data_IF_652737912408
#
_entry.id   IF_652737912408
#
_cell.length_a   1.000
_cell.length_b   1.000
_cell.length_c   1.000
_cell.angle_alpha   90.00
_cell.angle_beta   90.00
_cell.angle_gamma   90.00
#
_symmetry.space_group_name_H-M   'P 1'
#
loop_
_entity.id
_entity.type
_entity.pdbx_description
1 polymer ?
#
# COMPACT_ATOMS: atom_id res chain seq x y z
N UNK A 1 2.33 -62.58 39.46
CA UNK A 1 2.42 -61.25 38.93
C UNK A 1 1.16 -60.28 39.17
N UNK A 2 1.64 -59.19 40.22
CA UNK A 2 0.04 -59.23 40.99
C UNK A 2 0.39 -57.46 40.04
N UNK A 3 -0.39 -57.03 39.19
CA UNK A 3 -1.16 -55.78 38.86
C UNK A 3 -1.00 -54.41 39.79
N UNK A 4 -0.39 -53.48 39.51
CA UNK A 4 -0.42 -52.09 40.56
C UNK A 4 -1.57 -51.75 40.12
N UNK A 5 -2.19 -51.96 41.20
CA UNK A 5 -4.03 -50.93 41.64
C UNK A 5 -3.86 -49.62 41.36
N UNK A 6 -4.04 -49.12 40.57
CA UNK A 6 -3.93 -47.61 39.89
C UNK A 6 -4.73 -46.62 40.55
N UNK A 7 -4.09 -46.00 41.65
CA UNK A 7 -4.66 -44.92 42.67
C UNK A 7 -5.43 -44.15 41.65
N UNK A 8 -6.56 -44.03 42.12
CA UNK A 8 -7.92 -43.20 41.87
C UNK A 8 -7.70 -42.03 42.68
N UNK A 9 -7.68 -40.71 41.95
CA UNK A 9 -7.04 -39.89 42.18
C UNK A 9 -8.07 -38.87 42.30
N UNK A 10 -8.80 -38.57 44.21
CA UNK A 10 -9.78 -38.30 44.53
C UNK A 10 -9.37 -36.62 44.36
N UNK A 11 -9.95 -35.77 43.86
CA UNK A 11 -9.10 -34.34 44.32
C UNK A 11 -11.22 -33.87 45.07
N UNK A 12 -10.79 -33.22 46.01
CA UNK A 12 -11.93 -32.22 46.52
C UNK A 12 -12.33 -31.17 45.60
N UNK A 13 -13.70 -30.62 45.88
CA UNK A 13 -14.73 -29.68 45.27
C UNK A 13 -13.54 -28.70 44.52
N UNK A 14 -13.19 -28.30 45.65
CA UNK A 14 -12.12 -26.84 45.78
C UNK A 14 -10.85 -27.31 45.09
N UNK A 15 -10.31 -28.18 45.05
CA UNK A 15 -9.51 -28.42 44.20
C UNK A 15 -9.58 -28.77 42.68
N UNK A 16 -10.69 -29.33 42.28
CA UNK A 16 -11.53 -29.30 40.66
C UNK A 16 -11.51 -28.15 39.92
N UNK A 17 -12.12 -27.09 41.26
CA UNK A 17 -12.83 -25.15 40.79
C UNK A 17 -11.24 -24.54 40.60
N UNK A 18 -10.45 -25.13 41.36
CA UNK A 18 -9.38 -24.67 40.67
C UNK A 18 -8.53 -24.97 39.18
N UNK A 19 -8.79 -26.17 38.81
CA UNK A 19 -8.11 -26.41 38.32
C UNK A 19 -9.02 -26.33 36.50
N UNK A 20 -9.97 -26.06 36.96
CA UNK A 20 -11.04 -25.72 36.15
C UNK A 20 -10.71 -23.95 35.54
N UNK A 21 -10.60 -23.45 36.85
CA UNK A 21 -10.17 -22.22 36.72
C UNK A 21 -8.92 -21.22 36.00
N UNK A 22 -7.70 -22.48 35.90
CA UNK A 22 -6.56 -22.82 35.61
C UNK A 22 -6.68 -22.90 34.21
N UNK A 23 -7.62 -24.11 33.93
CA UNK A 23 -7.66 -24.50 32.54
C UNK A 23 -8.31 -23.73 31.49
N UNK A 24 -9.28 -22.68 32.13
CA UNK A 24 -10.17 -21.23 31.31
C UNK A 24 -9.27 -20.44 31.40
N UNK A 25 -8.29 -20.21 31.72
CA UNK A 25 -7.29 -19.37 32.17
C UNK A 25 -6.17 -18.99 30.90
N UNK A 26 -5.71 -20.70 30.83
CA UNK A 26 -4.56 -21.07 29.72
C UNK A 26 -5.58 -20.99 28.40
N UNK A 27 -7.23 -21.62 28.25
CA UNK A 27 -7.29 -21.50 27.28
C UNK A 27 -7.87 -20.55 26.48
N UNK A 28 -7.90 -19.39 27.71
CA UNK A 28 -8.03 -17.82 27.19
C UNK A 28 -6.81 -17.10 26.81
N UNK A 29 -5.57 -17.40 27.71
CA UNK A 29 -4.24 -17.24 26.89
C UNK A 29 -3.97 -17.54 25.97
N UNK A 30 -4.55 -18.80 25.70
CA UNK A 30 -3.86 -19.46 24.11
C UNK A 30 -4.62 -18.73 23.18
N UNK A 31 -6.21 -18.82 23.32
CA UNK A 31 -7.30 -17.72 22.63
C UNK A 31 -6.67 -16.45 22.17
N UNK A 32 -5.85 -16.09 22.75
CA UNK A 32 -5.52 -14.42 22.80
C UNK A 32 -4.53 -14.59 21.94
N UNK A 33 -3.42 -15.67 22.41
CA UNK A 33 -1.88 -15.62 21.58
C UNK A 33 -2.82 -16.16 20.45
N UNK A 34 -3.66 -16.76 19.41
CA UNK A 34 -4.12 -17.03 18.74
C UNK A 34 -4.75 -15.95 17.98
N UNK A 35 -5.55 -14.72 18.45
CA UNK A 35 -5.94 -13.68 17.53
C UNK A 35 -4.87 -12.59 17.58
N UNK A 36 -3.94 -12.55 18.41
CA UNK A 36 -2.93 -11.83 18.21
C UNK A 36 -1.86 -12.20 17.46
N UNK A 37 -1.78 -13.19 16.77
CA UNK A 37 -1.03 -13.27 15.11
C UNK A 37 -0.76 -12.35 14.16
N UNK A 38 0.65 -11.99 13.70
CA UNK A 38 0.06 -11.49 12.10
C UNK A 38 -0.67 -11.66 11.75
N UNK A 39 -0.58 -13.10 11.02
CA UNK A 39 -2.01 -13.59 9.78
C UNK A 39 -3.34 -13.14 10.56
N UNK A 40 -3.73 -13.29 11.54
CA UNK A 40 -5.28 -13.32 12.27
C UNK A 40 -5.68 -11.43 12.01
N UNK A 41 -4.27 -10.57 12.67
CA UNK A 41 -4.40 -9.43 12.79
C UNK A 41 -4.40 -8.85 11.61
N UNK A 42 -3.56 -9.34 10.37
CA UNK A 42 -3.39 -9.00 8.83
C UNK A 42 -4.85 -9.25 7.98
N UNK A 43 -5.41 -10.68 8.22
CA UNK A 43 -6.88 -11.01 7.84
C UNK A 43 -7.75 -10.08 8.82
N UNK A 44 -7.76 -9.44 9.40
CA UNK A 44 -8.71 -8.80 10.43
C UNK A 44 -8.80 -7.47 9.58
N UNK A 45 -7.82 -6.44 9.58
CA UNK A 45 -7.23 -5.31 8.77
C UNK A 45 -7.90 -5.34 7.50
N UNK A 46 -7.66 -6.36 6.53
CA UNK A 46 -7.99 -6.54 5.07
C UNK A 46 -9.68 -6.58 5.36
N UNK A 47 -10.05 -7.29 6.70
CA UNK A 47 -11.62 -7.13 6.57
C UNK A 47 -12.46 -5.78 6.86
N UNK A 48 -11.54 -4.99 7.82
CA UNK A 48 -12.19 -4.05 7.78
C UNK A 48 -11.36 -3.01 6.44
N UNK A 49 -10.68 -2.67 6.28
CA UNK A 49 -10.56 -2.33 4.54
C UNK A 49 -11.71 -1.99 3.96
N UNK A 50 -11.85 -3.78 3.77
CA UNK A 50 -12.94 -3.99 2.45
C UNK A 50 -14.52 -3.53 2.80
N UNK A 51 -14.77 -3.53 4.22
CA UNK A 51 -15.90 -2.71 5.04
C UNK A 51 -16.08 -1.19 4.89
N UNK A 52 -14.47 -0.72 4.64
CA UNK A 52 -14.83 0.87 4.46
C UNK A 52 -14.36 1.73 6.06
N UNK A 53 -13.99 0.81 6.55
CA UNK A 53 -13.67 1.23 8.07
C UNK A 53 -12.03 1.60 8.36
N UNK A 54 -11.77 1.94 7.41
CA UNK A 54 -10.45 3.13 7.44
C UNK A 54 -9.79 3.20 8.47
N UNK A 55 -9.92 3.75 9.20
CA UNK A 55 -9.74 4.31 10.46
C UNK A 55 -9.07 3.03 11.12
N UNK A 56 -10.00 2.13 11.26
CA UNK A 56 -9.77 0.57 11.94
C UNK A 56 -9.34 -0.23 11.62
N UNK A 57 -9.18 -0.44 10.31
CA UNK A 57 -8.36 -0.69 9.56
C UNK A 57 -6.88 -0.55 9.47
N UNK A 58 -6.25 0.44 9.81
CA UNK A 58 -5.01 1.17 10.03
C UNK A 58 -4.40 0.62 11.45
N UNK A 59 -5.13 0.94 12.34
CA UNK A 59 -5.21 0.11 13.53
C UNK A 59 -4.84 -0.66 13.75
N UNK A 60 -5.25 -1.66 13.30
CA UNK A 60 -5.54 -3.41 13.26
C UNK A 60 -4.32 -4.12 12.43
N UNK A 61 -4.24 -2.93 11.19
CA UNK A 61 -2.41 -3.52 10.23
C UNK A 61 -1.63 -2.60 11.28
N UNK A 62 -1.59 -1.34 11.58
CA UNK A 62 -0.15 -1.50 12.80
C UNK A 62 0.06 -2.65 13.35
N UNK A 63 -0.84 -3.23 14.47
CA UNK A 63 -0.65 -4.09 15.43
C UNK A 63 0.13 -5.05 14.52
N UNK A 64 -0.14 -5.38 13.50
CA UNK A 64 0.12 -6.35 12.83
C UNK A 64 1.58 -6.63 12.11
N UNK A 65 2.13 -5.08 12.24
CA UNK A 65 3.07 -4.60 11.71
C UNK A 65 4.17 -4.83 12.70
N UNK A 66 3.60 -4.02 13.92
CA UNK A 66 4.34 -4.73 15.29
C UNK A 66 4.38 -6.48 15.39
N UNK A 67 4.37 -6.98 14.79
CA UNK A 67 5.05 -8.39 14.43
C UNK A 67 5.80 -8.86 13.35
N UNK A 68 5.97 -7.91 12.29
CA UNK A 68 6.39 -8.01 10.83
C UNK A 68 6.42 -6.74 10.52
N UNK A 69 7.70 -6.21 10.86
CA UNK A 69 7.83 -4.67 10.25
C UNK A 69 7.75 -4.53 8.74
N UNK A 70 8.08 -5.60 8.43
CA UNK A 70 8.86 -5.34 7.01
C UNK A 70 7.96 -6.00 5.71
N UNK A 71 6.49 -6.31 6.15
CA UNK A 71 6.02 -7.06 5.47
C UNK A 71 5.27 -6.22 4.77
N UNK A 72 5.62 -6.28 3.15
CA UNK A 72 4.75 -5.14 1.90
C UNK A 72 3.49 -5.36 1.91
N UNK A 73 2.92 -6.62 2.23
CA UNK A 73 1.17 -6.64 2.00
C UNK A 73 0.67 -5.77 3.26
N UNK A 74 0.93 -5.87 4.17
CA UNK A 74 0.49 -5.43 5.00
C UNK A 74 0.95 -3.51 5.55
N UNK A 75 2.45 -3.02 5.11
CA UNK A 75 2.21 -2.27 4.51
C UNK A 75 1.91 -1.03 3.63
N UNK A 76 1.30 -2.05 2.58
CA UNK A 76 0.39 -1.63 1.49
C UNK A 76 -0.74 -1.50 2.23
N UNK A 77 -1.80 -2.38 2.73
CA UNK A 77 -3.00 -2.26 3.27
C UNK A 77 -2.89 -0.60 4.04
N UNK A 78 -1.75 -0.64 4.93
CA UNK A 78 -1.48 0.22 5.93
C UNK A 78 -1.59 1.64 5.01
N UNK A 79 -1.17 1.43 4.39
CA UNK A 79 -0.49 2.69 3.10
C UNK A 79 -1.74 3.27 2.50
N UNK A 80 -2.98 2.17 1.93
CA UNK A 80 -3.94 2.45 1.24
C UNK A 80 -5.16 2.78 2.45
N UNK A 81 -4.85 2.28 3.76
CA UNK A 81 -5.93 2.71 4.86
C UNK A 81 -6.07 4.24 4.57
N UNK A 82 -4.64 4.58 4.93
CA UNK A 82 -4.59 5.87 5.36
C UNK A 82 -4.71 7.17 4.00
N UNK A 83 -4.59 6.49 3.06
CA UNK A 83 -5.22 6.90 1.59
C UNK A 83 -6.57 7.20 1.68
N UNK A 84 -7.39 6.39 2.22
CA UNK A 84 -8.56 6.54 2.06
C UNK A 84 -9.21 7.37 3.14
N UNK A 85 -8.54 7.56 4.82
CA UNK A 85 -8.86 8.30 5.10
C UNK A 85 -8.26 9.97 5.27
N UNK A 86 -7.64 9.88 4.28
CA UNK A 86 -7.24 11.68 3.90
C UNK A 86 -5.55 11.92 4.01
N UNK A 87 -5.18 10.94 4.57
CA UNK A 87 -3.56 11.29 4.88
C UNK A 87 -2.63 10.78 4.17
N UNK A 88 -2.55 11.19 3.10
CA UNK A 88 -2.05 11.07 2.08
C UNK A 88 -0.19 10.95 2.40
N UNK A 89 0.07 12.27 3.33
CA UNK A 89 1.74 12.26 3.48
C UNK A 89 1.60 10.41 4.33
N UNK A 90 0.91 10.26 5.09
CA UNK A 90 1.40 9.17 6.03
C UNK A 90 1.60 8.04 5.73
N UNK A 91 0.83 7.97 4.42
CA UNK A 91 0.77 7.08 3.39
C UNK A 91 2.31 6.95 2.63
N UNK A 92 2.71 8.43 1.90
CA UNK A 92 3.78 8.14 1.15
C UNK A 92 5.12 7.81 2.35
N UNK A 93 4.76 7.89 3.30
CA UNK A 93 6.07 8.29 4.71
C UNK A 93 5.91 6.54 4.92
N UNK A 94 4.95 5.56 5.15
CA UNK A 94 4.92 4.40 5.25
C UNK A 94 5.73 3.52 4.24
N UNK A 95 5.24 4.23 2.72
CA UNK A 95 5.99 3.36 1.73
C UNK A 95 7.12 3.46 1.02
N UNK A 96 7.82 4.31 1.63
CA UNK A 96 9.24 5.55 0.83
C UNK A 96 10.12 4.59 1.16
N UNK A 97 10.53 3.96 2.76
CA UNK A 97 11.58 3.24 3.00
C UNK A 97 12.20 2.10 1.80
N UNK A 98 10.85 1.24 1.47
CA UNK A 98 10.62 0.11 0.69
C UNK A 98 11.11 0.69 -0.92
N UNK A 99 10.92 1.59 -1.73
CA UNK A 99 11.17 2.39 -2.41
C UNK A 99 12.25 2.81 -2.61
N UNK A 100 12.80 3.86 -1.60
CA UNK A 100 14.52 4.01 -1.61
C UNK A 100 15.41 2.60 -0.84
N UNK A 101 15.19 1.46 -0.98
CA UNK A 101 15.58 0.27 -0.49
C UNK A 101 15.89 -0.63 -1.84
N UNK A 102 14.83 -0.22 -2.67
CA UNK A 102 14.79 -0.86 -3.74
C UNK A 102 14.37 -2.68 -3.56
N UNK A 103 13.54 -2.89 -2.33
CA UNK A 103 13.10 -3.68 -1.96
C UNK A 103 11.43 -4.24 -2.27
N UNK A 104 10.94 -2.78 -3.04
CA UNK A 104 9.68 -2.83 -2.71
C UNK A 104 9.10 -3.88 -4.60
N UNK A 105 8.08 -4.50 -3.87
CA UNK A 105 7.58 -5.15 -4.87
C UNK A 105 6.09 -4.29 -5.72
N UNK A 106 6.19 -4.54 -7.19
CA UNK A 106 5.04 -3.54 -8.58
C UNK A 106 3.96 -3.06 -7.28
N UNK A 107 3.27 -4.07 -6.79
CA UNK A 107 2.16 -3.37 -5.65
C UNK A 107 2.65 -2.12 -5.02
N UNK A 108 3.51 -1.89 -4.37
CA UNK A 108 3.94 -0.84 -3.63
C UNK A 108 4.39 0.47 -4.35
N UNK A 109 5.18 0.27 -5.56
CA UNK A 109 5.57 1.37 -5.96
C UNK A 109 4.12 1.85 -7.33
N UNK A 110 3.29 1.60 -7.64
CA UNK A 110 2.17 1.79 -8.00
C UNK A 110 1.50 1.87 -7.38
N UNK A 111 1.25 2.08 -5.83
CA UNK A 111 0.59 2.94 -4.69
C UNK A 111 1.32 4.09 -4.48
N UNK A 112 2.85 3.91 -4.25
CA UNK A 112 3.90 5.00 -4.29
C UNK A 112 3.54 5.98 -5.33
N UNK A 113 3.10 5.71 -6.59
CA UNK A 113 3.36 6.45 -7.60
C UNK A 113 1.84 6.88 -7.69
N UNK A 114 1.01 6.31 -8.25
CA UNK A 114 -0.44 6.91 -7.80
C UNK A 114 -0.50 8.33 -6.59
N UNK A 115 -0.30 7.73 -5.67
CA UNK A 115 0.28 9.13 -4.19
C UNK A 115 0.62 10.39 -4.78
N UNK A 116 2.44 10.08 -5.07
CA UNK A 116 2.89 11.03 -5.73
C UNK A 116 1.96 11.64 -6.89
N UNK A 117 1.61 11.38 -7.80
CA UNK A 117 0.49 11.53 -9.04
C UNK A 117 -0.39 12.63 -8.58
N UNK A 118 -1.06 12.05 -7.46
CA UNK A 118 -2.03 12.45 -6.95
C UNK A 118 -1.69 14.41 -5.84
N UNK A 119 -0.59 14.30 -5.30
CA UNK A 119 -0.10 15.32 -4.91
C UNK A 119 1.04 16.14 -5.73
N UNK A 120 0.64 16.14 -7.44
CA UNK A 120 1.01 16.67 -8.26
C UNK A 120 2.90 16.73 -8.71
N UNK A 121 3.44 15.48 -7.87
CA UNK A 121 5.19 15.25 -8.23
C UNK A 121 5.68 14.60 -9.64
N UNK A 122 5.42 14.90 -10.28
CA UNK A 122 5.04 14.14 -11.71
C UNK A 122 6.97 13.80 -11.79
N UNK A 123 7.78 15.07 -11.18
CA UNK A 123 9.24 14.89 -11.75
C UNK A 123 9.64 13.76 -11.18
N UNK A 124 9.21 13.82 -9.77
CA UNK A 124 9.95 12.28 -8.39
C UNK A 124 9.12 11.05 -9.37
N UNK A 125 7.89 11.28 -9.57
CA UNK A 125 7.32 9.71 -10.37
C UNK A 125 8.29 9.52 -11.78
N UNK A 126 8.87 10.30 -12.87
CA UNK A 126 9.32 10.15 -13.36
C UNK A 126 10.55 9.65 -13.38
N UNK A 127 11.98 10.26 -12.12
CA UNK A 127 12.88 9.61 -11.63
C UNK A 127 13.13 8.65 -10.82
N UNK A 128 11.88 7.81 -10.27
CA UNK A 128 11.61 6.93 -9.58
C UNK A 128 11.32 5.85 -10.35
N UNK A 129 10.59 6.08 -11.74
CA UNK A 129 10.12 4.94 -13.01
C UNK A 129 11.49 4.85 -13.48
N UNK A 130 12.48 5.83 -13.65
CA UNK A 130 13.51 5.93 -14.87
C UNK A 130 14.26 4.86 -14.32
N UNK A 131 14.35 4.72 -12.68
CA UNK A 131 15.38 3.85 -12.15
C UNK A 131 14.95 2.30 -11.70
N UNK A 132 13.59 2.42 -11.37
CA UNK A 132 12.95 1.33 -11.49
C UNK A 132 13.53 -0.02 -13.05
N UNK A 133 13.20 -1.30 -11.69
CA UNK A 133 13.62 -2.66 -13.06
C UNK A 133 12.09 -2.54 -14.01
N UNK A 134 11.90 -3.15 -15.31
CA UNK A 134 11.41 -3.26 -16.15
C UNK A 134 9.77 -3.80 -15.79
N UNK A 135 9.94 -4.68 -14.75
CA UNK A 135 8.43 -5.34 -14.32
C UNK A 135 7.55 -3.75 -13.68
N UNK A 136 8.26 -3.05 -13.08
CA UNK A 136 7.62 -2.04 -12.38
C UNK A 136 7.30 -0.83 -13.07
N UNK A 137 7.94 -0.82 -13.87
CA UNK A 137 7.76 0.50 -15.51
C UNK A 137 6.59 -0.11 -16.43
N UNK A 138 7.08 -1.53 -16.71
CA UNK A 138 5.49 -2.07 -17.08
C UNK A 138 3.97 -1.55 -16.35
N UNK A 139 4.23 -2.13 -15.16
CA UNK A 139 3.05 -1.86 -14.04
C UNK A 139 2.44 -0.73 -13.74
N UNK A 140 3.49 0.35 -13.77
CA UNK A 140 3.17 1.70 -13.61
C UNK A 140 3.19 2.57 -15.02
N UNK A 141 3.03 2.08 -16.03
CA UNK A 141 3.26 2.62 -17.56
C UNK A 141 1.55 3.71 -17.48
N UNK A 142 0.71 3.54 -16.89
CA UNK A 142 -0.25 4.60 -16.78
C UNK A 142 0.11 6.06 -16.57
N UNK A 143 1.43 5.76 -15.25
CA UNK A 143 1.94 7.62 -15.07
C UNK A 143 3.18 7.77 -15.24
N UNK A 144 3.54 7.03 -16.24
CA UNK A 144 4.72 7.39 -17.31
C UNK A 144 4.59 8.12 -18.47
N UNK A 145 4.41 9.65 -18.40
CA UNK A 145 3.96 10.74 -19.16
C UNK A 145 5.13 10.76 -20.44
N UNK A 146 4.25 10.51 -21.69
CA UNK A 146 5.63 10.72 -23.07
C UNK A 146 5.75 12.29 -23.43
N UNK A 147 7.02 12.95 -23.93
CA UNK A 147 6.70 14.14 -24.46
C UNK A 147 5.78 14.06 -25.66
N UNK A 148 4.40 14.77 -25.75
CA UNK A 148 3.84 14.89 -26.57
C UNK A 148 4.10 14.95 -28.03
N UNK A 149 3.74 14.65 -29.27
CA UNK A 149 3.82 14.29 -30.56
C UNK A 149 2.58 15.14 -31.64
N UNK A 150 3.70 15.85 -31.99
CA UNK A 150 3.22 17.02 -33.01
C UNK A 150 2.92 16.41 -34.47
N UNK A 151 1.18 16.64 -35.17
CA UNK A 151 1.16 16.57 -36.37
C UNK A 151 0.54 17.58 -37.23
N UNK A 152 1.13 18.36 -37.77
CA UNK A 152 2.23 17.94 -38.67
C UNK A 152 3.75 17.88 -37.74
N UNK A 153 4.58 17.48 -38.08
CA UNK A 153 6.32 17.24 -37.69
C UNK A 153 6.51 19.26 -36.85
N UNK A 154 7.01 18.90 -36.17
CA UNK A 154 7.94 20.20 -36.16
C UNK A 154 8.60 20.94 -37.15
N UNK A 155 8.34 21.84 -38.03
CA UNK A 155 8.81 22.80 -39.21
C UNK A 155 8.31 23.78 -39.03
N UNK A 156 8.86 24.62 -40.65
CA UNK A 156 8.70 25.72 -41.26
C UNK A 156 7.34 25.70 -42.27
N UNK A 157 6.19 26.13 -42.17
CA UNK A 157 5.08 25.62 -42.93
C UNK A 157 4.56 27.06 -44.02
N UNK A 158 4.45 27.08 -45.08
CA UNK A 158 3.80 27.76 -45.76
C UNK A 158 2.59 28.46 -46.11
N UNK A 159 1.95 27.51 -45.49
CA UNK A 159 0.48 27.63 -45.72
C UNK A 159 0.02 27.11 -44.46
N UNK A 160 -1.42 27.81 -44.07
CA UNK A 160 -1.89 27.25 -42.66
C UNK A 160 -2.20 25.91 -42.66
N UNK A 161 -1.59 25.34 -40.89
CA UNK A 161 -1.70 23.94 -40.82
C UNK A 161 -2.41 23.92 -39.75
N UNK A 162 -3.22 22.90 -39.44
CA UNK A 162 -3.96 22.08 -38.34
C UNK A 162 -3.19 21.46 -37.11
N UNK A 163 -2.34 21.90 -36.46
CA UNK A 163 -1.55 21.28 -35.54
C UNK A 163 -2.70 20.19 -34.58
N UNK A 164 -2.40 19.04 -34.54
CA UNK A 164 -2.81 17.66 -33.68
C UNK A 164 -1.40 17.77 -32.39
N UNK A 165 -1.76 17.62 -31.13
CA UNK A 165 -1.09 17.01 -30.21
C UNK A 165 -1.36 16.06 -29.72
N UNK A 166 -0.43 14.26 -29.81
CA UNK A 166 -0.61 13.19 -29.59
C UNK A 166 0.07 12.63 -28.22
N UNK A 167 -0.60 12.29 -27.30
CA UNK A 167 -0.02 11.61 -26.05
C UNK A 167 -0.53 11.11 -25.17
N UNK A 168 0.07 10.43 -24.23
CA UNK A 168 -0.42 9.58 -23.08
C UNK A 168 -0.81 9.96 -22.05
N UNK A 169 -0.71 11.17 -21.48
CA UNK A 169 -1.17 12.07 -20.70
C UNK A 169 -2.41 12.79 -20.41
N UNK A 170 -2.86 12.59 -19.10
CA UNK A 170 -4.20 13.60 -19.13
C UNK A 170 -4.69 14.46 -19.65
N UNK A 171 -3.49 15.55 -19.68
CA UNK A 171 -3.57 17.01 -19.99
C UNK A 171 -2.06 17.21 -20.75
N UNK A 172 -2.19 17.80 -21.52
CA UNK A 172 -1.05 18.30 -22.48
C UNK A 172 -1.15 20.10 -22.29
N UNK A 173 -0.29 20.91 -22.04
CA UNK A 173 -0.04 22.10 -21.75
C UNK A 173 0.72 22.42 -23.09
N UNK A 174 0.42 23.74 -23.51
CA UNK A 174 1.38 24.60 -24.34
C UNK A 174 1.35 25.67 -24.42
N UNK A 175 2.05 26.90 -25.34
CA UNK A 175 2.54 28.03 -24.93
C UNK A 175 2.47 28.10 -26.86
N UNK A 176 2.10 29.53 -26.70
CA UNK A 176 2.05 30.19 -28.50
C UNK A 176 3.33 31.29 -28.58
N UNK A 177 3.85 31.30 -27.39
CA UNK A 177 5.06 32.55 -27.67
C UNK A 177 6.51 31.52 -27.26
N UNK A 178 6.48 30.35 -27.63
CA UNK A 178 7.82 29.94 -27.22
C UNK A 178 8.27 29.47 -26.06
N UNK A 179 7.73 29.73 -24.87
CA UNK A 179 7.91 29.86 -23.29
C UNK A 179 7.80 28.46 -23.22
N UNK A 180 8.55 27.65 -22.03
CA UNK A 180 8.46 26.46 -21.70
C UNK A 180 7.28 26.27 -20.83
N UNK A 181 5.97 25.31 -21.71
CA UNK A 181 4.78 25.37 -21.19
C UNK A 181 4.47 24.67 -19.28
N UNK A 182 3.60 25.50 -18.77
CA UNK A 182 3.49 24.74 -17.43
C UNK A 182 2.24 24.50 -17.01
N UNK A 183 1.61 24.03 -15.52
CA UNK A 183 0.48 23.55 -15.50
C UNK A 183 -0.53 25.09 -15.38
N UNK A 184 0.27 26.53 -15.74
CA UNK A 184 -0.41 27.55 -15.46
C UNK A 184 -0.84 27.78 -17.24
N UNK A 185 0.16 27.07 -17.74
CA UNK A 185 -0.25 26.81 -19.43
C UNK A 185 -1.71 26.85 -19.72
N UNK A 186 -2.16 27.18 -21.08
CA UNK A 186 -3.17 26.77 -21.90
C UNK A 186 -3.34 24.97 -21.78
N UNK A 187 -4.08 25.03 -21.50
CA UNK A 187 -4.70 23.28 -22.27
C UNK A 187 -5.14 23.26 -23.60
N UNK A 188 -4.69 21.77 -24.26
CA UNK A 188 -4.87 21.70 -25.64
C UNK A 188 -5.84 20.73 -25.44
#
# INVERSE_FOLDING_TARGET
>A
FKHPKRRKLKFSRKQLLCLLLCAATLLGFFCYRQLNTFSALYSRAKKQYAQQNYEEAQRIAENALDKNPKNEAANLLLAKSMEKSGDKRSALLVLRPFIQNKTAGTGIYKEYVKLLTQEGKTNEVRLILKSADREVQNACAEYICETPVSNPAPGTYTTTQTLKLEGNCQKIYYTLDGSTPTRKSKVY
#
